data_IF_359184418107
#
_entry.id   IF_359184418107
#
_cell.length_a   1.000
_cell.length_b   1.000
_cell.length_c   1.000
_cell.angle_alpha   90.00
_cell.angle_beta   90.00
_cell.angle_gamma   90.00
#
_symmetry.space_group_name_H-M   'P 1'
#
loop_
_entity.id
_entity.type
_entity.pdbx_description
1 polymer ?
#
# COMPACT_ATOMS: atom_id res chain seq x y z
N UNK A 1 -15.93 -8.25 -20.98
CA UNK A 1 -15.40 -7.65 -21.57
C UNK A 1 -13.85 -7.07 -20.42
N UNK A 2 -13.24 -6.23 -21.62
CA UNK A 2 -11.82 -5.65 -21.61
C UNK A 2 -11.26 -5.36 -20.27
N UNK A 3 -10.31 -5.89 -19.65
CA UNK A 3 -9.17 -5.98 -18.80
C UNK A 3 -9.08 -4.23 -18.79
N UNK A 4 -9.46 -3.03 -19.04
CA UNK A 4 -8.70 -2.06 -19.00
C UNK A 4 -9.45 -0.93 -17.62
N UNK A 5 -8.99 -1.78 -16.61
CA UNK A 5 -8.51 -1.40 -15.07
C UNK A 5 -6.91 -1.10 -15.65
N UNK A 6 -6.74 0.47 -15.41
CA UNK A 6 -5.43 0.52 -15.84
C UNK A 6 -4.45 0.34 -14.71
N UNK A 7 -4.51 -0.74 -13.40
CA UNK A 7 -3.86 -0.87 -12.27
C UNK A 7 -3.62 -2.44 -12.12
N UNK A 8 -4.22 -3.02 -12.86
CA UNK A 8 -4.40 -4.42 -13.16
C UNK A 8 -3.03 -5.60 -12.96
N UNK A 9 -2.09 -5.09 -13.67
CA UNK A 9 -0.53 -5.15 -13.36
C UNK A 9 0.03 -5.10 -12.66
N UNK A 10 -0.42 -4.04 -11.62
CA UNK A 10 0.53 -3.10 -10.60
C UNK A 10 1.43 -2.47 -10.72
N UNK A 11 1.77 -1.73 -12.50
CA UNK A 11 2.90 -1.68 -12.62
C UNK A 11 3.20 -0.10 -11.98
N UNK A 12 2.35 0.46 -11.95
CA UNK A 12 2.10 1.95 -11.73
C UNK A 12 1.66 1.83 -9.76
N UNK A 13 1.63 1.19 -9.05
CA UNK A 13 1.13 1.07 -7.80
C UNK A 13 2.45 0.68 -7.02
N UNK A 14 2.62 1.79 -5.79
CA UNK A 14 3.49 1.56 -4.62
C UNK A 14 2.74 1.47 -3.42
N UNK A 15 3.42 0.70 -2.89
CA UNK A 15 3.01 0.38 -1.36
C UNK A 15 3.58 0.72 -0.28
N UNK A 16 3.39 0.99 0.83
CA UNK A 16 3.97 1.40 1.66
C UNK A 16 3.36 1.05 3.07
N UNK A 17 3.83 0.87 4.37
CA UNK A 17 3.65 0.09 5.15
C UNK A 17 3.68 1.56 6.29
N UNK A 18 3.24 2.60 6.74
CA UNK A 18 3.12 3.50 7.73
C UNK A 18 2.46 3.37 9.22
N UNK A 19 3.49 3.30 9.93
CA UNK A 19 3.21 3.75 11.48
C UNK A 19 3.27 5.29 11.83
N UNK A 20 1.81 4.98 12.87
CA UNK A 20 1.38 6.14 13.61
C UNK A 20 1.58 6.37 14.79
N UNK A 21 2.13 7.08 15.36
CA UNK A 21 2.42 6.96 17.19
C UNK A 21 0.98 7.51 17.76
N UNK A 22 1.21 7.35 19.14
CA UNK A 22 -0.01 8.42 19.93
C UNK A 22 -0.65 9.74 19.77
N UNK A 23 0.20 10.66 19.22
CA UNK A 23 0.13 11.71 18.98
C UNK A 23 -0.15 11.47 17.36
N UNK A 24 -0.36 10.65 16.15
CA UNK A 24 -0.78 10.86 15.38
C UNK A 24 0.48 10.52 14.78
N UNK A 25 1.82 11.01 15.04
CA UNK A 25 3.05 11.49 14.07
C UNK A 25 3.79 10.36 13.34
N UNK A 26 3.91 10.69 12.23
CA UNK A 26 4.49 9.46 11.53
C UNK A 26 6.12 8.54 12.38
N UNK A 27 5.79 7.16 12.76
CA UNK A 27 7.01 7.07 13.33
C UNK A 27 7.49 5.92 12.58
N UNK A 28 6.94 5.47 11.20
CA UNK A 28 7.82 4.39 10.37
C UNK A 28 6.92 4.61 8.89
N UNK A 29 7.68 4.72 8.23
CA UNK A 29 7.36 4.26 6.41
C UNK A 29 8.28 3.74 5.61
N UNK A 30 8.06 2.63 5.53
CA UNK A 30 8.68 1.80 4.41
C UNK A 30 7.53 1.72 3.11
N UNK A 31 8.77 1.96 2.18
CA UNK A 31 7.80 1.57 0.81
C UNK A 31 8.17 0.09 0.49
N UNK A 32 6.93 -0.59 -0.20
CA UNK A 32 7.50 -2.20 -0.37
C UNK A 32 7.90 -2.15 -1.80
N UNK A 33 8.59 -2.94 -2.40
CA UNK A 33 8.50 -3.51 -3.88
C UNK A 33 7.26 -4.79 -4.34
N UNK A 34 7.29 -4.51 -5.33
CA UNK A 34 6.39 -5.47 -5.93
C UNK A 34 6.06 -7.08 -5.36
N UNK A 35 7.82 -7.81 -5.32
CA UNK A 35 7.82 -8.53 -4.35
C UNK A 35 7.72 -8.76 -2.96
N UNK A 36 7.82 -7.62 -2.57
CA UNK A 36 7.55 -7.48 -1.16
C UNK A 36 5.95 -7.57 -0.49
N UNK A 37 5.40 -6.77 -1.60
CA UNK A 37 4.00 -6.35 -1.54
C UNK A 37 3.05 -7.89 -1.71
N UNK A 38 3.56 -8.35 -2.78
CA UNK A 38 2.77 -9.94 -3.34
C UNK A 38 3.42 -11.08 -2.01
N UNK A 39 4.24 -10.77 -1.76
CA UNK A 39 4.42 -11.76 -0.35
C UNK A 39 4.18 -11.40 0.55
N UNK A 40 3.25 -10.37 1.33
CA UNK A 40 2.74 -9.83 2.10
C UNK A 40 0.97 -9.71 2.28
N UNK A 41 0.15 -9.82 0.49
CA UNK A 41 -0.72 -8.98 0.30
C UNK A 41 -1.70 -10.41 1.02
N UNK A 42 -1.20 -11.40 0.57
CA UNK A 42 -2.28 -12.72 1.30
C UNK A 42 -2.89 -12.91 2.70
N UNK A 43 -1.93 -11.90 3.86
CA UNK A 43 -2.22 -11.45 4.91
C UNK A 43 -3.14 -11.12 5.39
N UNK A 44 -3.63 -10.23 4.30
CA UNK A 44 -4.83 -9.20 4.27
C UNK A 44 -6.01 -9.86 3.30
N UNK A 45 -7.20 -10.13 4.29
CA UNK A 45 -8.71 -10.86 3.74
C UNK A 45 -9.47 -9.54 3.24
N UNK A 46 -9.15 -9.34 1.73
CA UNK A 46 -10.33 -8.37 1.74
C UNK A 46 -11.62 -8.60 0.20
N UNK A 47 -12.52 -7.78 0.60
CA UNK A 47 -13.38 -8.61 -0.28
C UNK A 47 -13.27 -7.82 -1.99
N UNK A 48 -12.45 -6.64 -2.38
CA UNK A 48 -12.03 -6.85 -4.12
C UNK A 48 -10.70 -6.24 -4.00
N UNK A 49 -9.93 -6.28 -4.07
CA UNK A 49 -8.59 -5.78 -3.99
C UNK A 49 -8.00 -5.68 -5.22
N UNK A 50 -7.82 -4.87 -6.62
CA UNK A 50 -7.36 -4.49 -7.55
C UNK A 50 -6.11 -3.89 -7.36
N UNK A 51 -4.77 -3.94 -6.35
CA UNK A 51 -3.66 -3.69 -5.90
C UNK A 51 -3.60 -2.53 -4.84
N UNK A 52 -4.56 -2.31 -3.80
CA UNK A 52 -5.32 -1.33 -3.23
C UNK A 52 -5.20 0.18 -3.29
N UNK A 53 -5.94 0.40 -4.24
CA UNK A 53 -6.12 1.87 -4.61
C UNK A 53 -7.58 2.39 -4.18
N UNK A 54 -7.97 2.53 -3.02
CA UNK A 54 -9.10 2.69 -2.11
C UNK A 54 -9.12 2.64 -0.97
N UNK A 55 -8.00 1.79 -0.07
CA UNK A 55 -8.22 1.24 1.35
C UNK A 55 -6.75 0.93 1.54
N UNK A 56 -7.09 1.30 3.07
CA UNK A 56 -5.57 1.59 4.03
C UNK A 56 -6.31 -0.32 4.89
N UNK A 57 -5.00 -0.82 5.00
CA UNK A 57 -5.37 -1.94 5.48
C UNK A 57 -4.82 -2.21 6.84
N UNK A 58 -5.17 -1.85 8.18
CA UNK A 58 -4.97 -2.13 9.01
C UNK A 58 -4.06 -3.08 9.73
N UNK A 59 -3.08 -3.24 9.78
CA UNK A 59 -1.59 -4.04 10.26
C UNK A 59 -2.15 -4.54 11.39
N UNK A 60 -2.84 -5.67 12.32
CA UNK A 60 -3.08 -6.12 13.09
C UNK A 60 -1.65 -6.69 13.84
N UNK A 61 -1.31 -6.39 15.37
CA UNK A 61 -0.22 -7.04 15.84
C UNK A 61 0.40 -8.08 16.03
N UNK A 62 -0.78 -9.57 15.57
CA UNK A 62 -0.25 -10.76 15.09
C UNK A 62 -0.06 -10.84 13.68
N UNK A 63 0.40 -9.52 12.48
CA UNK A 63 0.70 -10.22 11.71
C UNK A 63 2.17 -9.12 11.48
N UNK A 64 2.97 -9.17 12.70
CA UNK A 64 4.24 -8.20 12.49
C UNK A 64 4.98 -8.97 12.32
N UNK A 65 5.22 -10.76 13.08
CA UNK A 65 6.29 -11.61 12.47
C UNK A 65 6.29 -11.85 11.20
N UNK A 66 5.20 -12.44 10.70
CA UNK A 66 5.52 -11.87 8.94
C UNK A 66 5.86 -10.77 8.06
N UNK A 67 5.32 -9.72 8.85
CA UNK A 67 5.66 -8.36 7.91
C UNK A 67 7.20 -8.15 7.70
N UNK A 68 7.85 -8.52 9.19
CA UNK A 68 9.36 -8.34 9.53
C UNK A 68 10.02 -9.39 8.55
N UNK A 69 9.51 -10.73 7.99
CA UNK A 69 9.91 -11.96 8.00
C UNK A 69 10.40 -11.29 6.05
N UNK A 70 9.30 -10.60 5.47
CA UNK A 70 9.00 -10.25 3.86
C UNK A 70 9.95 -9.07 3.64
N UNK A 71 9.78 -8.16 4.80
CA UNK A 71 10.24 -6.75 4.86
C UNK A 71 11.52 -6.43 6.21
N UNK A 72 12.50 -6.75 5.61
CA UNK A 72 13.57 -6.76 6.38
C UNK A 72 13.86 -5.19 7.11
N UNK A 73 14.00 -4.38 8.74
CA UNK A 73 13.92 -3.31 8.30
C UNK A 73 12.76 -2.82 9.30
N UNK A 74 11.79 -4.00 9.27
CA UNK A 74 10.45 -3.16 9.79
C UNK A 74 10.58 -2.57 11.65
N UNK A 75 10.73 -2.04 12.01
CA UNK A 75 10.69 -1.47 13.62
C UNK A 75 9.35 -1.34 14.57
N UNK A 76 8.54 -2.28 13.99
CA UNK A 76 7.21 -2.17 14.71
C UNK A 76 7.05 -1.73 16.48
N UNK A 77 6.56 -0.61 16.18
CA UNK A 77 6.23 -0.01 18.16
C UNK A 77 5.29 -0.35 18.83
N UNK A 78 5.09 -0.97 19.81
CA UNK A 78 4.60 -1.31 20.59
C UNK A 78 2.83 0.15 20.28
N UNK A 79 3.11 0.90 20.53
CA UNK A 79 1.64 2.38 20.73
C UNK A 79 1.52 2.38 19.82
N UNK A 80 2.11 1.76 18.50
CA UNK A 80 1.55 2.63 17.42
C UNK A 80 0.72 1.97 16.42
N UNK A 81 -0.23 2.62 15.55
CA UNK A 81 -0.77 2.00 14.60
C UNK A 81 -0.35 2.22 13.16
N UNK A 82 -0.60 0.43 12.55
CA UNK A 82 -0.21 0.22 11.50
C UNK A 82 -0.91 0.24 10.25
N UNK A 83 -0.82 1.16 9.19
CA UNK A 83 -1.21 0.41 7.69
C UNK A 83 -0.71 0.28 6.79
N UNK A 84 -1.02 -0.51 6.18
CA UNK A 84 -0.79 -1.12 4.67
C UNK A 84 -1.52 -0.06 3.34
N UNK A 85 -0.70 0.27 2.75
CA UNK A 85 -1.97 1.53 1.96
C UNK A 85 -0.73 1.18 0.49
N UNK A 86 -1.33 1.72 -0.76
CA UNK A 86 -1.45 1.56 -2.04
C UNK A 86 -1.32 3.19 -2.45
N UNK A 87 -0.53 3.77 -3.77
CA UNK A 87 -0.55 4.63 -4.22
C UNK A 87 -0.05 4.83 -5.48
N UNK A 88 -0.96 5.74 -6.23
CA UNK A 88 -0.60 6.02 -7.90
C UNK A 88 1.10 6.08 -7.97
N UNK A 89 1.44 5.54 -9.03
CA UNK A 89 2.56 6.67 -9.11
C UNK A 89 1.93 7.39 -10.48
N UNK A 90 2.49 8.76 -10.57
CA UNK A 90 1.91 9.33 -11.56
C UNK A 90 2.99 9.95 -12.59
N UNK A 91 3.00 10.17 -13.81
CA UNK A 91 4.06 10.60 -15.13
C UNK A 91 4.87 11.38 -14.47
N UNK A 92 4.60 12.23 -13.56
CA UNK A 92 5.37 13.65 -13.38
C UNK A 92 6.27 13.45 -12.30
N UNK A 93 6.24 12.22 -11.66
CA UNK A 93 6.93 11.75 -10.62
C UNK A 93 6.05 11.83 -9.03
N UNK A 94 5.30 12.25 -9.63
CA UNK A 94 4.00 12.58 -8.14
C UNK A 94 3.65 11.16 -7.68
N UNK A 95 3.39 11.08 -6.59
CA UNK A 95 2.22 10.24 -5.66
C UNK A 95 1.10 10.57 -5.72
N UNK A 96 -0.28 9.62 -5.85
CA UNK A 96 -1.60 10.20 -5.93
C UNK A 96 -2.34 8.69 -4.87
N UNK A 97 -2.88 9.23 -3.94
CA UNK A 97 -3.63 8.21 -3.43
C UNK A 97 -4.82 8.89 -3.36
N UNK A 98 -6.00 7.62 -4.15
CA UNK A 98 -7.30 8.46 -4.78
C UNK A 98 -8.20 8.03 -3.13
N UNK A 99 -8.84 9.21 -3.53
CA UNK A 99 -10.33 9.14 -2.85
C UNK A 99 -11.50 8.52 -3.41
N UNK A 100 -12.37 8.02 -2.64
CA UNK A 100 -13.55 7.49 -2.72
C UNK A 100 -14.01 8.19 -3.64
N UNK A 101 -14.82 8.06 -5.10
CA UNK A 101 -15.41 9.40 -6.28
C UNK A 101 -14.09 10.33 -6.57
N UNK A 102 -12.91 10.00 -6.60
CA UNK A 102 -11.81 10.88 -7.48
C UNK A 102 -11.06 10.20 -8.69
N UNK A 103 -11.31 10.60 -9.54
CA UNK A 103 -10.56 10.43 -10.99
C UNK A 103 -9.05 11.24 -10.36
N UNK A 104 -8.21 9.98 -11.44
CA UNK A 104 -6.93 10.05 -11.73
C UNK A 104 -6.54 10.95 -11.87
N UNK A 105 -5.44 11.84 -11.83
CA UNK A 105 -5.13 13.02 -12.61
C UNK A 105 -4.62 13.38 -13.46
N UNK A 106 -4.03 12.28 -14.62
CA UNK A 106 -3.66 12.10 -15.44
C UNK A 106 -3.24 10.33 -15.99
N UNK A 107 -3.51 11.00 -17.45
CA UNK A 107 -3.12 9.42 -18.35
C UNK A 107 -2.18 8.66 -17.73
N UNK A 108 -2.50 7.24 -17.54
CA UNK A 108 -2.15 5.94 -16.67
C UNK A 108 -0.73 5.83 -17.85
N UNK A 109 0.66 5.77 -17.32
CA UNK A 109 1.70 4.96 -17.75
C UNK A 109 1.54 3.66 -18.66
N UNK A 110 2.21 3.45 -19.58
CA UNK A 110 1.83 2.13 -19.77
C UNK A 110 3.04 1.09 -19.07
N UNK A 111 2.77 -0.18 -19.18
CA UNK A 111 3.48 -0.95 -17.97
C UNK A 111 5.45 -1.34 -18.60
#
# INVERSE_FOLDING_TARGET
MSSDYPFADGHNLVWDLTGFGADEEMVESVTLTRDQFLLVRHLFVSVDDPWMVAGEYRVAPGLWPHLRRAVPGLGFQRDADYYLGARQALPDGRFWRPAVGVTAPGPIPPP
#
